data_IF_513931023275
#
_entry.id   IF_513931023275
#
_cell.length_a   1.000
_cell.length_b   1.000
_cell.length_c   1.000
_cell.angle_alpha   90.00
_cell.angle_beta   90.00
_cell.angle_gamma   90.00
#
_symmetry.space_group_name_H-M   'P 1'
#
loop_
_entity.id
_entity.type
_entity.pdbx_description
1 polymer ?
#
# COMPACT_ATOMS: atom_id res chain seq x y z
N UNK A 1 -18.00 -10.71 -8.01
CA UNK A 1 -19.04 -10.49 -7.61
C UNK A 1 -19.55 -9.16 -7.28
N UNK A 2 -21.20 -9.20 -8.39
CA UNK A 2 -22.31 -8.85 -8.39
C UNK A 2 -22.22 -7.53 -7.02
N UNK A 3 -22.50 -6.70 -6.82
CA UNK A 3 -22.62 -5.79 -6.04
C UNK A 3 -24.05 -5.15 -6.28
N UNK A 4 -24.79 -5.08 -5.10
CA UNK A 4 -26.19 -4.59 -5.59
C UNK A 4 -26.12 -3.47 -4.70
N UNK A 5 -27.48 -2.51 -4.99
CA UNK A 5 -27.66 -1.74 -4.00
C UNK A 5 -27.92 -2.13 -2.24
N UNK A 6 -27.21 -1.12 -1.79
CA UNK A 6 -27.22 -1.23 -0.17
C UNK A 6 -25.41 -2.22 0.21
N UNK A 7 -25.28 -3.17 -0.79
CA UNK A 7 -23.76 -3.87 -0.66
C UNK A 7 -22.74 -3.15 0.14
N UNK A 8 -21.75 -3.09 0.84
CA UNK A 8 -20.79 -2.74 1.59
C UNK A 8 -19.61 -2.53 1.10
N UNK A 9 -18.95 -2.10 1.10
CA UNK A 9 -17.24 -2.08 0.61
C UNK A 9 -16.42 -1.75 1.85
N UNK A 10 -15.47 -2.30 2.67
CA UNK A 10 -15.05 -1.55 3.73
C UNK A 10 -13.52 -1.03 3.26
N UNK A 11 -13.03 -0.38 3.45
CA UNK A 11 -11.31 0.43 3.43
C UNK A 11 -11.24 0.90 4.62
N UNK A 12 -10.29 1.44 5.07
CA UNK A 12 -9.61 2.10 6.31
C UNK A 12 -8.84 3.11 5.87
N UNK A 13 -9.21 4.25 6.86
CA UNK A 13 -8.55 5.59 6.53
C UNK A 13 -7.18 5.94 6.05
N UNK A 14 -6.08 4.54 6.29
CA UNK A 14 -4.81 5.24 5.57
C UNK A 14 -4.79 4.13 4.09
N UNK A 15 -5.64 3.83 3.96
CA UNK A 15 -5.81 3.40 1.91
C UNK A 15 -5.11 4.45 0.96
N UNK A 16 -4.41 3.80 -0.03
CA UNK A 16 -4.33 4.57 -0.70
C UNK A 16 -5.24 4.81 -1.58
N UNK A 17 -4.77 6.32 -2.58
CA UNK A 17 -5.73 6.57 -3.55
C UNK A 17 -6.06 5.42 -4.47
N UNK A 18 -5.42 4.30 -4.98
CA UNK A 18 -5.79 3.30 -5.76
C UNK A 18 -6.32 2.16 -5.12
N UNK A 19 -6.42 2.18 -3.68
CA UNK A 19 -7.42 1.44 -2.83
C UNK A 19 -8.72 2.10 -2.72
N UNK A 20 -8.93 3.04 -3.00
CA UNK A 20 -10.16 3.80 -2.53
C UNK A 20 -11.02 4.45 -3.80
N UNK A 21 -10.08 4.91 -4.97
CA UNK A 21 -10.81 5.86 -6.06
C UNK A 21 -11.46 4.51 -6.85
N UNK A 22 -11.04 3.47 -7.53
CA UNK A 22 -12.01 2.35 -8.16
C UNK A 22 -12.90 1.80 -7.35
N UNK A 23 -13.06 1.78 -6.02
CA UNK A 23 -14.18 1.28 -5.20
C UNK A 23 -15.40 2.37 -5.11
N UNK A 24 -14.84 3.66 -5.00
CA UNK A 24 -15.89 4.61 -5.35
C UNK A 24 -16.65 4.49 -6.79
N UNK A 25 -15.74 4.41 -7.98
CA UNK A 25 -16.31 4.06 -9.04
C UNK A 25 -17.30 2.89 -9.45
N UNK A 26 -16.91 1.73 -8.60
CA UNK A 26 -18.21 0.63 -8.68
C UNK A 26 -19.04 0.64 -7.66
N UNK A 27 -18.90 1.23 -6.56
CA UNK A 27 -20.07 2.06 -5.78
C UNK A 27 -21.15 2.69 -6.22
N UNK A 28 -20.60 4.13 -7.01
CA UNK A 28 -21.23 5.02 -7.96
C UNK A 28 -22.13 4.03 -9.07
N UNK A 29 -21.71 3.28 -9.99
CA UNK A 29 -22.31 1.99 -10.96
C UNK A 29 -23.15 1.47 -10.19
N UNK A 30 -23.17 0.48 -9.03
CA UNK A 30 -23.85 -0.44 -8.35
C UNK A 30 -24.90 0.14 -7.05
N UNK A 31 -24.79 0.99 -7.03
CA UNK A 31 -25.38 1.71 -5.64
C UNK A 31 -25.49 1.20 -4.15
N UNK A 32 -23.54 0.45 -4.21
CA UNK A 32 -23.11 -0.34 -3.30
C UNK A 32 -22.68 0.97 -2.45
N UNK A 33 -22.06 1.26 -0.93
CA UNK A 33 -22.11 1.67 0.09
C UNK A 33 -20.09 1.89 0.44
N UNK A 34 -19.64 2.54 0.44
CA UNK A 34 -18.50 2.38 1.08
C UNK A 34 -18.78 2.93 2.65
N UNK A 35 -17.97 1.56 3.47
CA UNK A 35 -17.36 2.11 4.90
C UNK A 35 -16.27 1.79 5.34
N UNK A 36 -16.04 2.62 6.08
CA UNK A 36 -14.25 2.95 6.80
C UNK A 36 -14.13 2.32 8.08
N UNK A 37 -13.09 1.84 8.19
CA UNK A 37 -12.57 1.67 9.23
C UNK A 37 -11.56 3.01 9.60
N UNK A 38 -11.98 3.63 10.99
CA UNK A 38 -10.94 4.11 11.61
C UNK A 38 -9.36 3.75 12.25
N UNK A 39 -8.84 4.57 12.48
CA UNK A 39 -7.16 4.82 12.54
C UNK A 39 -7.52 5.41 14.18
N UNK A 40 -6.62 4.82 14.89
CA UNK A 40 -6.08 5.84 16.56
C UNK A 40 -5.38 6.94 16.02
N UNK A 41 -4.58 7.66 17.27
CA UNK A 41 -4.21 9.26 16.92
C UNK A 41 -2.77 8.14 16.73
N UNK A 42 -2.22 7.22 17.33
CA UNK A 42 -0.76 6.44 16.66
C UNK A 42 -0.83 6.06 15.19
N UNK A 43 -1.85 5.97 14.44
CA UNK A 43 -2.01 5.57 13.21
C UNK A 43 -2.70 3.86 13.08
N UNK A 44 -2.51 2.86 14.39
CA UNK A 44 -3.00 2.04 14.15
C UNK A 44 -4.73 1.76 13.67
N UNK A 45 -5.11 0.72 13.06
CA UNK A 45 -6.85 0.67 12.81
C UNK A 45 -6.97 0.11 13.93
N UNK A 46 -8.12 1.03 13.90
CA UNK A 46 -9.55 0.72 14.96
C UNK A 46 -9.85 -0.50 15.29
N UNK A 47 -9.34 -1.59 15.66
CA UNK A 47 -9.78 -3.05 15.43
C UNK A 47 -11.23 -3.41 16.06
N UNK A 48 -11.07 -2.15 17.20
CA UNK A 48 -12.77 -2.37 18.62
C UNK A 48 -13.79 -1.89 17.31
N UNK A 49 -13.67 -1.04 16.56
CA UNK A 49 -14.62 -0.93 15.84
C UNK A 49 -15.03 -1.73 14.25
N UNK A 50 -14.28 -2.76 14.69
CA UNK A 50 -14.14 -3.34 12.84
C UNK A 50 -15.64 -4.57 13.17
N UNK A 51 -16.23 -5.17 14.49
CA UNK A 51 -17.37 -5.92 14.49
C UNK A 51 -18.62 -5.00 14.46
N UNK A 52 -18.75 -3.57 14.77
CA UNK A 52 -19.48 -3.10 14.03
C UNK A 52 -19.32 -2.60 12.64
N UNK A 53 -18.31 -2.87 11.54
CA UNK A 53 -18.77 -2.46 10.50
C UNK A 53 -18.76 -3.69 9.76
N UNK A 54 -18.48 -4.79 10.07
CA UNK A 54 -18.76 -5.85 9.25
C UNK A 54 -20.38 -6.62 9.51
N UNK A 55 -20.81 -6.94 8.45
CA UNK A 55 -22.66 -7.66 8.55
C UNK A 55 -22.67 -8.03 6.99
N UNK A 56 -24.00 -8.15 7.23
CA UNK A 56 -24.65 -9.38 6.07
C UNK A 56 -24.44 -8.72 4.86
N UNK A 57 -24.38 -7.60 4.54
CA UNK A 57 -24.07 -6.64 3.66
C UNK A 57 -22.07 -6.28 3.18
N UNK A 58 -22.03 -6.50 4.18
CA UNK A 58 -20.38 -6.69 3.44
C UNK A 58 -20.21 -7.13 2.96
N UNK A 59 -19.51 -7.08 1.45
CA UNK A 59 -19.20 -8.07 0.69
C UNK A 59 -17.54 -7.97 0.32
N UNK A 60 -17.06 -6.85 0.48
CA UNK A 60 -15.48 -6.96 0.38
C UNK A 60 -15.10 -5.97 1.24
N UNK A 61 -13.93 -6.64 1.99
CA UNK A 61 -12.86 -5.71 2.97
C UNK A 61 -11.85 -5.39 1.49
N UNK A 62 -11.18 -4.60 1.61
CA UNK A 62 -10.18 -3.65 0.25
C UNK A 62 -9.29 -3.15 1.63
N UNK A 63 -7.98 -3.85 2.30
CA UNK A 63 -7.43 -3.08 2.73
C UNK A 63 -5.46 -3.01 2.56
N UNK A 64 -4.84 -1.83 2.80
CA UNK A 64 -3.52 -2.50 2.69
C UNK A 64 -2.82 -3.04 4.02
N UNK A 65 -2.15 -3.81 3.35
CA UNK A 65 -0.90 -4.43 4.35
C UNK A 65 -0.19 -3.55 5.29
N UNK A 66 0.39 -2.67 4.80
CA UNK A 66 1.08 -1.79 5.10
C UNK A 66 1.13 -0.13 5.05
N UNK A 67 0.65 0.59 5.46
CA UNK A 67 0.46 2.76 4.98
C UNK A 67 1.67 2.61 4.47
N UNK A 68 2.04 3.08 3.05
CA UNK A 68 2.49 3.83 2.36
C UNK A 68 2.99 5.64 3.35
N UNK A 69 2.39 5.80 4.18
CA UNK A 69 3.02 6.68 4.86
C UNK A 69 2.95 6.73 6.45
N UNK A 70 2.29 5.38 7.03
CA UNK A 70 2.91 5.91 8.46
C UNK A 70 3.77 4.69 8.76
N UNK A 71 3.90 3.70 7.76
CA UNK A 71 4.60 2.46 7.75
C UNK A 71 3.57 1.38 8.73
N UNK A 72 3.10 1.81 9.24
CA UNK A 72 2.27 0.89 10.22
C UNK A 72 1.71 -0.20 9.28
N UNK A 73 2.07 -1.60 9.86
CA UNK A 73 1.84 -3.11 9.47
C UNK A 73 1.01 -3.82 9.97
N UNK A 74 -0.54 -3.92 8.94
CA UNK A 74 -1.85 -4.44 9.56
C UNK A 74 -1.34 -5.47 10.16
N UNK A 75 -2.27 -5.72 10.83
CA UNK A 75 -3.14 -7.21 11.13
C UNK A 75 -3.90 -8.03 10.24
N UNK A 76 -3.61 -8.13 8.68
CA UNK A 76 -4.39 -8.43 7.52
C UNK A 76 -5.09 -9.85 8.02
N UNK A 77 -4.89 -10.59 8.26
CA UNK A 77 -4.54 -11.91 8.46
C UNK A 77 -6.23 -12.28 9.35
N UNK A 78 -5.89 -11.41 10.54
CA UNK A 78 -6.68 -11.34 11.45
C UNK A 78 -8.64 -10.49 10.87
N UNK A 79 -8.22 -9.38 10.34
CA UNK A 79 -9.19 -8.45 9.73
C UNK A 79 -9.53 -9.92 8.44
N UNK A 80 -8.72 -10.56 7.98
CA UNK A 80 -9.41 -11.48 6.95
C UNK A 80 -10.38 -12.44 6.94
N UNK A 81 -9.99 -13.36 8.61
CA UNK A 81 -10.65 -14.04 9.32
C UNK A 81 -11.78 -13.39 9.36
N UNK A 82 -12.07 -12.56 10.03
CA UNK A 82 -12.98 -11.84 10.86
C UNK A 82 -14.14 -11.66 9.85
N UNK A 83 -13.44 -10.82 8.33
CA UNK A 83 -14.58 -10.44 7.18
C UNK A 83 -14.66 -11.49 6.42
N UNK A 84 -14.34 -13.06 6.45
CA UNK A 84 -14.78 -14.15 5.90
C UNK A 84 -15.80 -14.77 6.87
N UNK A 85 -15.71 -14.42 8.44
CA UNK A 85 -17.05 -14.68 9.19
C UNK A 85 -17.95 -14.10 8.91
N UNK A 86 -17.84 -13.03 8.25
CA UNK A 86 -19.20 -11.74 7.39
C UNK A 86 -19.58 -12.54 6.60
N UNK A 87 -18.86 -13.16 6.06
CA UNK A 87 -19.44 -13.97 4.32
C UNK A 87 -18.77 -12.62 3.32
N UNK A 88 -17.59 -11.92 3.78
CA UNK A 88 -17.28 -10.68 2.54
C UNK A 88 -16.03 -11.35 2.28
N UNK A 89 -15.78 -11.10 1.10
CA UNK A 89 -14.12 -11.57 0.10
C UNK A 89 -12.67 -9.99 0.72
N UNK A 90 -11.68 -10.58 0.59
CA UNK A 90 -10.28 -10.01 0.94
C UNK A 90 -9.71 -9.50 0.13
N UNK A 91 -9.72 -8.21 -0.18
CA UNK A 91 -8.68 -7.89 -1.12
C UNK A 91 -7.47 -7.19 -0.38
N UNK A 92 -5.93 -7.24 -0.42
CA UNK A 92 -5.24 -7.28 0.46
C UNK A 92 -4.18 -6.00 -0.89
N UNK A 93 -3.62 -4.89 -0.38
CA UNK A 93 -3.10 -3.83 -1.05
C UNK A 93 -1.44 -4.17 -0.20
N UNK A 94 -0.88 -5.42 -0.73
CA UNK A 94 0.93 -5.51 -0.15
C UNK A 94 1.83 -4.45 -1.03
N UNK A 95 1.59 -3.30 -1.69
CA UNK A 95 2.41 -2.64 -2.69
C UNK A 95 3.38 -1.88 -2.12
N UNK A 96 3.18 -2.11 -0.49
CA UNK A 96 4.42 -1.55 0.45
C UNK A 96 4.67 -2.94 0.60
N UNK A 97 4.17 -3.70 1.51
CA UNK A 97 4.70 -4.60 2.08
C UNK A 97 5.24 -5.47 1.49
N UNK A 98 4.91 -6.25 0.09
CA UNK A 98 6.03 -7.07 -0.69
C UNK A 98 7.46 -7.09 -0.48
N UNK A 99 7.94 -5.67 -0.54
CA UNK A 99 10.00 -5.97 -0.83
C UNK A 99 10.28 -5.76 0.78
N UNK A 100 9.44 -5.52 1.74
CA UNK A 100 9.75 -5.36 3.43
C UNK A 100 9.84 -6.91 3.85
N UNK A 101 8.67 -7.47 3.47
CA UNK A 101 8.90 -9.22 4.49
C UNK A 101 8.32 -9.79 3.44
N UNK A 102 8.62 -11.05 3.90
CA UNK A 102 8.23 -12.24 3.53
C UNK A 102 6.43 -12.31 3.19
N UNK A 103 5.63 -12.57 2.19
CA UNK A 103 3.84 -12.82 1.45
C UNK A 103 3.80 -13.93 1.82
N UNK A 104 3.07 -14.39 2.42
CA UNK A 104 2.32 -15.75 2.19
C UNK A 104 1.26 -15.28 2.07
N UNK A 105 0.30 -15.42 0.64
CA UNK A 105 -0.91 -15.05 0.26
C UNK A 105 -2.29 -15.96 1.09
N UNK A 106 -1.89 -17.26 1.15
CA UNK A 106 -2.49 -18.53 1.72
C UNK A 106 -2.86 -18.04 3.19
N UNK A 107 -1.59 -18.43 3.97
CA UNK A 107 -1.29 -17.92 5.34
C UNK A 107 -1.97 -16.85 5.66
N UNK A 108 -2.21 -15.38 4.86
CA UNK A 108 -2.74 -14.32 4.70
C UNK A 108 -4.44 -14.37 4.94
N UNK A 109 -4.83 -15.38 4.40
CA UNK A 109 -6.06 -15.54 3.92
C UNK A 109 -6.94 -14.95 2.65
N UNK A 110 -5.52 -13.79 1.67
CA UNK A 110 -6.11 -12.96 0.62
C UNK A 110 -7.02 -13.78 -0.19
N UNK A 111 -8.26 -13.07 -0.43
CA UNK A 111 -8.72 -13.89 -1.49
C UNK A 111 -8.11 -12.65 -2.75
N UNK A 112 -7.34 -11.77 -2.86
CA UNK A 112 -6.46 -11.13 -3.89
C UNK A 112 -6.06 -10.64 -3.64
N UNK A 113 -4.81 -10.59 -3.78
CA UNK A 113 -3.66 -10.06 -3.40
C UNK A 113 -2.85 -9.06 -4.50
N UNK A 114 -2.43 -7.77 -4.38
CA UNK A 114 -1.75 -7.13 -5.24
C UNK A 114 -0.45 -5.83 -5.09
N UNK A 115 0.13 -5.58 -6.36
CA UNK A 115 1.54 -5.21 -6.10
C UNK A 115 1.92 -4.83 -7.40
N UNK A 116 2.60 -3.75 -7.16
CA UNK A 116 3.32 -2.86 -8.38
C UNK A 116 5.15 -3.13 -8.11
N UNK A 117 5.38 -3.81 -9.38
CA UNK A 117 6.50 -4.54 -9.56
C UNK A 117 8.00 -3.37 -9.56
N UNK A 118 7.28 -2.24 -9.78
CA UNK A 118 8.61 -0.93 -9.27
C UNK A 118 8.66 -0.76 -7.91
N UNK A 119 7.70 -1.31 -7.54
CA UNK A 119 7.88 -1.48 -5.90
C UNK A 119 8.57 -2.36 -4.88
N UNK A 120 8.82 -3.56 -5.93
CA UNK A 120 9.89 -4.71 -5.74
C UNK A 120 10.98 -4.85 -6.09
N UNK A 121 11.57 -3.50 -6.45
CA UNK A 121 13.24 -3.10 -7.29
C UNK A 121 13.19 -4.10 -8.39
N UNK A 122 11.58 -3.61 -8.96
CA UNK A 122 11.37 -4.04 -10.32
C UNK A 122 11.35 -3.15 -11.55
N UNK A 123 11.13 -3.21 -12.56
CA UNK A 123 10.68 -2.49 -13.67
C UNK A 123 9.42 -1.70 -13.28
N UNK A 124 9.02 -0.64 -14.39
CA UNK A 124 7.56 0.33 -14.21
C UNK A 124 7.23 -0.44 -15.22
N UNK A 125 5.54 -0.14 -15.21
CA UNK A 125 4.49 -0.31 -16.63
C UNK A 125 4.02 -1.77 -15.89
N UNK A 126 4.17 -2.52 -14.96
CA UNK A 126 4.10 -4.31 -14.43
C UNK A 126 3.92 -4.05 -13.03
N UNK A 127 2.82 -4.99 -13.07
CA UNK A 127 2.40 -5.30 -11.29
C UNK A 127 1.55 -6.94 -11.36
N UNK A 128 1.52 -7.22 -10.39
CA UNK A 128 0.48 -8.49 -10.27
C UNK A 128 -0.81 -8.53 -9.14
N UNK A 129 -1.77 -8.67 -10.03
CA UNK A 129 -2.94 -9.16 -9.18
C UNK A 129 -2.86 -10.92 -8.97
N UNK A 130 -2.53 -11.31 -7.56
CA UNK A 130 -2.78 -12.79 -7.10
C UNK A 130 -4.59 -12.65 -7.14
N UNK A 131 -5.37 -13.76 -7.18
CA UNK A 131 -6.45 -13.88 -7.06
C UNK A 131 -6.48 -15.66 -6.88
N UNK A 132 -7.66 -15.90 -5.54
CA UNK A 132 -8.29 -17.37 -5.37
C UNK A 132 -8.67 -17.70 -6.47
N UNK A 133 -8.28 -19.02 -7.56
CA UNK A 133 -8.74 -19.62 -9.05
C UNK A 133 -10.18 -19.75 -9.03
N UNK A 134 -11.23 -19.92 -8.03
CA UNK A 134 -12.46 -20.34 -8.18
C UNK A 134 -13.04 -18.79 -8.30
N UNK A 135 -12.21 -17.98 -7.84
CA UNK A 135 -13.30 -16.36 -7.85
C UNK A 135 -12.67 -15.77 -9.24
N UNK A 136 -11.41 -16.21 -9.49
CA UNK A 136 -11.26 -15.72 -10.86
C UNK A 136 -11.85 -16.20 -12.20
N UNK A 137 -11.96 -17.52 -12.26
CA UNK A 137 -13.29 -18.02 -12.94
C UNK A 137 -14.27 -17.15 -12.92
N UNK A 138 -14.71 -17.03 -12.04
CA UNK A 138 -16.29 -16.38 -11.90
C UNK A 138 -16.22 -15.09 -12.00
N UNK A 139 -14.95 -14.46 -12.36
CA UNK A 139 -14.82 -12.79 -12.34
C UNK A 139 -14.83 -12.89 -14.28
N UNK A 140 -15.78 -12.21 -14.76
CA UNK A 140 -15.55 -11.54 -16.00
C UNK A 140 -14.21 -10.62 -16.69
N UNK A 141 -13.56 -11.17 -17.47
CA UNK A 141 -12.69 -10.46 -17.92
C UNK A 141 -12.82 -8.90 -17.97
N UNK A 142 -11.54 -7.86 -17.35
CA UNK A 142 -11.95 -6.22 -17.33
C UNK A 142 -11.48 -5.74 -19.01
N UNK A 143 -10.62 -6.41 -19.38
CA UNK A 143 -10.35 -5.96 -20.91
C UNK A 143 -10.68 -6.72 -22.25
N UNK A 144 -10.84 -6.61 -23.22
CA UNK A 144 -11.20 -7.29 -24.03
C UNK A 144 -10.08 -6.89 -25.34
N UNK A 145 -9.87 -8.07 -26.15
CA UNK A 145 -8.57 -7.98 -26.54
C UNK A 145 -8.07 -9.55 -27.48
N UNK A 146 -7.08 -9.26 -27.91
CA UNK A 146 -6.15 -10.51 -28.98
C UNK A 146 -5.43 -11.68 -27.22
N UNK A 147 -5.14 -13.10 -27.73
CA UNK A 147 -4.97 -13.64 -26.60
C UNK A 147 -5.45 -14.11 -25.57
N UNK A 148 -6.94 -13.21 -25.31
CA UNK A 148 -7.70 -13.37 -23.59
C UNK A 148 -8.75 -14.04 -24.14
N UNK A 149 -8.74 -14.77 -25.19
CA UNK A 149 -9.81 -15.06 -26.10
C UNK A 149 -9.76 -16.56 -26.32
N UNK A 150 -10.72 -17.79 -26.27
CA UNK A 150 -10.98 -18.78 -26.97
C UNK A 150 -11.26 -18.90 -28.94
N UNK A 151 -11.91 -18.13 -28.62
CA UNK A 151 -12.71 -18.05 -29.80
C UNK A 151 -13.91 -16.83 -29.61
N UNK A 152 -13.81 -16.19 -31.06
CA UNK A 152 -14.78 -14.90 -31.31
C UNK A 152 -15.48 -14.89 -32.64
N UNK A 153 -16.48 -14.49 -32.65
CA UNK A 153 -17.16 -14.54 -33.82
C UNK A 153 -18.46 -12.97 -33.64
N UNK A 154 -19.34 -13.27 -34.71
CA UNK A 154 -19.74 -11.70 -34.66
C UNK A 154 -20.91 -11.64 -33.49
N UNK A 155 -21.44 -13.24 -33.42
CA UNK A 155 -22.77 -13.51 -32.65
C UNK A 155 -22.07 -13.63 -31.20
N UNK A 156 -20.60 -13.42 -30.99
CA UNK A 156 -20.26 -13.41 -29.42
C UNK A 156 -18.45 -13.98 -29.08
N UNK A 157 -17.87 -14.17 -28.03
CA UNK A 157 -17.13 -14.07 -27.73
C UNK A 157 -16.99 -15.04 -26.84
N UNK A 158 -16.11 -16.23 -26.77
CA UNK A 158 -15.77 -17.08 -25.51
C UNK A 158 -13.93 -17.24 -25.35
N UNK A 159 -13.75 -17.27 -23.78
CA UNK A 159 -12.77 -16.47 -23.12
C UNK A 159 -12.09 -17.37 -22.73
N UNK A 160 -10.51 -17.68 -22.89
CA UNK A 160 -9.34 -18.26 -22.76
C UNK A 160 -9.81 -18.70 -20.54
N UNK A 161 -9.00 -19.65 -20.48
CA UNK A 161 -8.85 -20.14 -19.30
C UNK A 161 -8.04 -18.68 -18.41
N UNK A 162 -7.96 -18.61 -16.84
CA UNK A 162 -7.68 -18.36 -16.27
C UNK A 162 -6.11 -18.30 -15.98
N UNK A 163 -5.06 -17.39 -16.23
CA UNK A 163 -4.89 -16.53 -16.08
C UNK A 163 -5.61 -15.11 -17.19
N UNK A 164 -5.02 -15.94 -18.31
CA UNK A 164 -5.24 -15.59 -19.95
C UNK A 164 -5.99 -14.39 -20.14
N UNK A 165 -7.64 -15.17 -19.49
CA UNK A 165 -8.96 -14.40 -19.96
C UNK A 165 -8.67 -13.23 -19.61
N UNK A 166 -7.07 -12.66 -18.49
CA UNK A 166 -6.73 -11.17 -17.71
C UNK A 166 -5.93 -10.30 -18.87
N UNK A 167 -5.32 -10.90 -19.74
CA UNK A 167 -4.13 -10.49 -20.18
C UNK A 167 -4.48 -10.12 -21.41
N UNK A 168 -4.98 -9.20 -21.97
CA UNK A 168 -5.36 -8.66 -23.15
C UNK A 168 -4.25 -8.33 -24.06
N UNK A 169 -4.03 -8.63 -25.34
CA UNK A 169 -3.48 -8.24 -26.14
C UNK A 169 -1.55 -8.90 -26.15
N UNK A 170 -0.55 -8.24 -26.49
CA UNK A 170 0.50 -8.28 -26.57
C UNK A 170 1.05 -7.84 -24.83
N UNK A 171 2.21 -8.89 -23.89
CA UNK A 171 1.92 -8.17 -22.72
C UNK A 171 2.98 -7.56 -23.04
N UNK A 172 3.58 -7.05 -21.79
CA UNK A 172 4.70 -6.23 -21.19
C UNK A 172 5.81 -7.23 -21.06
N UNK A 173 6.97 -7.89 -22.37
CA UNK A 173 7.65 -8.74 -22.10
C UNK A 173 8.67 -8.41 -21.06
N UNK A 174 9.28 -7.35 -21.85
CA UNK A 174 10.36 -6.92 -20.98
C UNK A 174 10.24 -6.39 -19.64
N UNK A 175 9.12 -6.15 -19.00
CA UNK A 175 8.86 -5.64 -17.81
C UNK A 175 8.50 -7.20 -16.93
N UNK A 176 7.91 -8.03 -17.74
CA UNK A 176 7.35 -9.16 -17.27
C UNK A 176 8.83 -10.11 -16.98
N UNK A 177 10.13 -9.84 -17.74
CA UNK A 177 11.43 -10.58 -17.76
C UNK A 177 11.81 -9.77 -16.42
N UNK A 178 12.19 -8.59 -16.48
CA UNK A 178 12.64 -7.75 -15.71
C UNK A 178 12.11 -7.91 -14.06
N UNK A 179 10.76 -7.90 -13.84
CA UNK A 179 10.17 -8.57 -13.04
C UNK A 179 10.39 -10.01 -12.04
N UNK A 180 10.63 -10.74 -13.33
CA UNK A 180 10.99 -12.19 -12.79
C UNK A 180 12.99 -12.18 -12.41
N UNK A 181 13.41 -11.18 -12.97
CA UNK A 181 15.25 -10.76 -12.26
C UNK A 181 15.14 -10.54 -10.95
N UNK A 182 14.07 -9.21 -10.89
CA UNK A 182 13.97 -8.59 -9.50
C UNK A 182 13.31 -9.86 -8.32
N UNK A 183 12.33 -10.21 -8.29
CA UNK A 183 12.43 -11.52 -7.82
C UNK A 183 12.97 -12.60 -7.21
N UNK A 184 13.88 -13.05 -8.07
CA UNK A 184 15.06 -13.98 -8.11
C UNK A 184 16.10 -13.39 -7.25
N UNK A 185 16.52 -12.09 -7.66
CA UNK A 185 17.54 -11.49 -6.75
C UNK A 185 16.75 -11.46 -5.27
N UNK A 186 15.90 -11.11 -5.28
CA UNK A 186 14.78 -10.84 -3.70
C UNK A 186 14.83 -12.24 -3.01
N UNK A 187 14.36 -13.65 -4.15
CA UNK A 187 14.93 -14.83 -2.81
C UNK A 187 15.88 -15.25 -3.13
N UNK A 188 16.93 -14.42 -3.15
CA UNK A 188 18.78 -15.00 -2.91
C UNK A 188 18.79 -13.68 -1.63
N UNK A 189 18.23 -12.97 -1.44
CA UNK A 189 18.79 -12.02 -0.40
C UNK A 189 18.23 -12.55 1.21
N UNK A 190 19.20 -12.16 2.07
CA UNK A 190 18.68 -12.80 3.28
C UNK A 190 17.73 -11.47 4.32
N UNK A 191 16.38 -12.49 3.85
CA UNK A 191 15.21 -11.65 4.37
C UNK A 191 15.36 -11.04 5.51
N UNK A 192 15.64 -12.30 6.45
CA UNK A 192 15.45 -11.67 7.52
C UNK A 192 16.58 -10.72 8.20
N UNK A 193 17.79 -10.86 7.51
CA UNK A 193 18.85 -9.54 7.72
C UNK A 193 18.56 -8.28 7.05
N UNK A 194 17.62 -8.34 6.01
CA UNK A 194 16.85 -7.20 5.27
C UNK A 194 16.37 -6.48 6.56
N UNK A 195 15.10 -7.09 7.45
CA UNK A 195 14.30 -6.58 7.68
C UNK A 195 15.06 -5.97 9.07
N UNK A 196 15.97 -6.94 10.12
CA UNK A 196 16.70 -6.70 11.38
C UNK A 196 17.30 -5.35 10.97
N UNK A 197 18.14 -5.18 9.73
CA UNK A 197 18.61 -3.79 9.37
C UNK A 197 17.70 -2.44 9.11
N UNK A 198 16.43 -2.78 8.08
CA UNK A 198 15.76 -2.05 7.75
C UNK A 198 15.11 -1.17 9.31
N UNK A 199 14.37 -1.95 10.09
CA UNK A 199 14.20 -1.97 11.43
C UNK A 199 15.22 -1.11 12.46
N UNK A 200 16.58 -1.66 12.21
CA UNK A 200 17.47 -0.82 12.91
C UNK A 200 17.78 0.75 12.35
N UNK A 201 17.42 0.83 11.22
CA UNK A 201 17.80 2.41 10.73
C UNK A 201 16.41 2.92 10.40
N UNK A 202 15.63 2.94 10.56
CA UNK A 202 14.22 2.86 11.13
C UNK A 202 14.11 3.44 12.76
N UNK A 203 14.38 2.90 13.29
CA UNK A 203 14.70 3.25 15.04
C UNK A 203 15.81 3.83 15.33
N UNK A 204 16.86 3.99 13.90
CA UNK A 204 17.63 4.96 14.39
C UNK A 204 17.02 6.62 14.24
N UNK A 205 16.37 6.85 13.17
CA UNK A 205 15.61 7.82 12.34
C UNK A 205 14.72 8.21 13.35
N UNK A 206 14.26 7.67 13.85
CA UNK A 206 12.75 7.89 14.72
C UNK A 206 13.70 8.58 16.10
N UNK A 207 14.48 7.83 16.08
CA UNK A 207 15.11 8.71 17.83
C UNK A 207 15.85 9.92 17.33
N UNK A 208 16.42 9.95 16.13
CA UNK A 208 16.87 11.06 15.70
C UNK A 208 15.96 12.05 15.30
N UNK A 209 14.58 12.31 15.18
CA UNK A 209 13.72 13.11 14.41
C UNK A 209 12.79 13.31 15.81
N UNK A 210 12.68 12.85 16.70
CA UNK A 210 12.02 12.68 18.48
C UNK A 210 12.98 13.70 18.93
N UNK A 211 14.41 13.74 18.35
CA UNK A 211 15.18 15.16 19.41
C UNK A 211 15.58 16.11 18.67
N UNK A 212 14.77 16.42 17.32
CA UNK A 212 14.64 17.70 16.92
C UNK A 212 13.56 18.68 17.23
N UNK A 213 14.11 19.39 18.00
CA UNK A 213 12.27 20.57 18.42
C UNK A 213 11.72 20.49 17.63
N UNK A 214 10.36 20.83 17.68
CA UNK A 214 9.09 21.69 16.25
C UNK A 214 9.08 20.37 15.48
N UNK A 215 9.83 19.06 15.42
CA UNK A 215 9.73 18.05 14.52
C UNK A 215 8.73 17.01 15.38
N UNK A 216 7.86 16.93 14.56
CA UNK A 216 6.42 15.41 15.28
C UNK A 216 6.50 14.51 14.14
N UNK A 217 6.74 13.40 14.71
CA UNK A 217 6.19 12.00 13.38
C UNK A 217 5.14 11.97 13.77
N UNK A 218 4.26 10.77 12.38
CA UNK A 218 2.89 10.68 11.83
C UNK A 218 3.04 9.40 11.59
N UNK A 219 2.26 8.70 12.87
CA UNK A 219 2.24 7.44 12.51
C UNK A 219 3.23 6.93 13.75
N UNK A 220 2.71 6.63 15.10
CA UNK A 220 3.80 5.87 15.93
C UNK A 220 3.47 4.26 16.34
N UNK A 221 2.40 4.08 15.74
CA UNK A 221 1.85 2.92 16.21
C UNK A 221 2.60 1.10 15.51
N UNK A 222 3.27 0.65 16.74
CA UNK A 222 3.84 -0.65 16.40
C UNK A 222 2.78 -1.92 15.75
N UNK A 223 3.18 -3.01 15.04
CA UNK A 223 4.40 -2.58 14.20
C UNK A 223 4.64 -2.07 12.98
N UNK A 224 5.83 -1.29 12.92
CA UNK A 224 6.14 -0.44 11.97
C UNK A 224 7.55 -0.76 11.01
N UNK A 225 7.37 -0.76 9.69
CA UNK A 225 8.53 -0.47 8.73
C UNK A 225 8.68 0.06 7.57
N UNK A 226 10.68 0.58 8.24
CA UNK A 226 10.89 1.12 6.47
C UNK A 226 10.26 2.85 6.17
N UNK A 227 9.33 3.39 6.93
CA UNK A 227 9.02 4.80 6.55
C UNK A 227 8.88 5.58 8.10
N UNK A 228 9.55 6.47 7.75
CA UNK A 228 8.86 7.45 8.90
C UNK A 228 8.53 8.95 8.60
N UNK A 229 7.07 9.23 8.83
CA UNK A 229 6.29 10.63 8.15
C UNK A 229 6.64 11.67 9.17
N UNK A 230 7.12 12.75 8.88
CA UNK A 230 7.06 13.71 10.07
C UNK A 230 6.64 15.14 9.62
N UNK A 231 6.12 16.70 10.70
CA UNK A 231 5.64 17.31 10.18
C UNK A 231 6.97 18.05 10.90
N UNK A 232 6.72 19.59 10.65
CA UNK A 232 8.09 20.62 11.19
C UNK A 232 6.54 21.59 11.66
N UNK A 233 6.32 21.96 12.94
CA UNK A 233 6.00 23.22 13.13
C UNK A 233 5.95 24.44 12.68
N UNK A 234 4.46 25.14 12.13
CA UNK A 234 5.00 25.99 10.96
C UNK A 234 5.30 25.83 10.16
N UNK A 235 5.71 25.25 9.25
CA UNK A 235 6.41 24.94 8.25
C UNK A 235 6.07 24.09 7.42
N UNK A 236 5.91 24.09 5.94
CA UNK A 236 5.17 23.55 5.21
C UNK A 236 5.92 22.42 4.85
N UNK A 237 5.59 20.98 4.67
CA UNK A 237 6.27 20.31 4.21
C UNK A 237 7.10 20.17 2.61
N UNK A 238 6.67 20.72 2.11
CA UNK A 238 7.28 20.66 0.59
C UNK A 238 8.37 21.94 0.73
N UNK A 239 8.70 22.97 1.68
CA UNK A 239 9.73 23.66 2.01
C UNK A 239 10.87 23.17 2.45
N UNK A 240 10.29 21.88 3.32
CA UNK A 240 11.46 21.07 3.74
C UNK A 240 12.27 20.14 3.05
N UNK A 241 11.06 19.80 1.97
CA UNK A 241 11.55 18.77 0.79
C UNK A 241 12.66 19.53 0.16
N UNK A 242 12.71 20.73 -0.45
CA UNK A 242 13.49 21.32 -1.08
C UNK A 242 14.73 21.54 -0.46
N UNK A 243 14.61 21.62 0.47
CA UNK A 243 16.01 22.20 1.78
C UNK A 243 16.83 21.35 1.94
N UNK A 244 15.95 19.75 1.79
CA UNK A 244 16.60 18.64 1.95
C UNK A 244 16.87 18.07 0.43
N UNK A 245 15.95 18.32 -0.52
CA UNK A 245 17.28 17.96 -1.95
C UNK A 245 18.77 18.93 -2.19
N UNK A 246 18.59 20.33 -1.39
CA UNK A 246 19.34 20.94 -1.89
C UNK A 246 20.40 20.41 -1.21
N UNK A 247 20.65 20.08 -0.13
CA UNK A 247 21.53 19.28 0.59
C UNK A 247 21.52 17.49 0.48
N UNK A 248 21.44 17.12 -1.15
CA UNK A 248 21.93 15.73 -1.69
C UNK A 248 20.94 14.63 -0.62
N UNK A 249 19.41 14.81 0.06
CA UNK A 249 19.20 14.04 1.01
C UNK A 249 17.49 13.92 0.07
N UNK A 250 17.12 12.58 -0.33
CA UNK A 250 16.20 12.49 -1.20
C UNK A 250 14.79 12.11 -0.31
N UNK A 251 13.90 13.02 0.18
CA UNK A 251 12.70 12.72 0.78
C UNK A 251 11.00 13.09 -0.06
N UNK A 252 10.32 12.52 0.24
CA UNK A 252 9.14 12.88 -0.54
C UNK A 252 8.12 13.88 0.71
N UNK A 253 7.39 14.90 -0.11
CA UNK A 253 6.60 15.72 0.87
C UNK A 253 5.48 16.11 0.13
N UNK A 254 4.16 15.91 0.46
CA UNK A 254 2.62 16.20 0.37
C UNK A 254 1.91 14.83 0.94
N UNK A 255 0.69 14.87 0.08
CA UNK A 255 -0.65 13.80 0.88
C UNK A 255 -0.08 12.38 0.67
N UNK A 256 1.01 12.11 0.05
CA UNK A 256 1.10 10.50 -0.38
C UNK A 256 0.38 9.90 -1.13
N UNK A 257 -0.68 10.26 -1.53
CA UNK A 257 -2.03 9.90 -2.04
C UNK A 257 -2.66 9.16 -1.52
N UNK A 258 -3.01 10.37 0.21
CA UNK A 258 -3.16 9.54 1.17
C UNK A 258 -4.64 10.34 1.59
N UNK A 259 -5.08 11.43 0.66
CA UNK A 259 -5.69 12.33 1.35
C UNK A 259 -6.64 12.28 2.13
N UNK A 260 -7.12 11.21 2.39
CA UNK A 260 -8.43 11.20 3.75
C UNK A 260 -7.40 10.89 5.18
N UNK A 261 -6.31 9.87 4.56
CA UNK A 261 -5.41 10.03 5.90
C UNK A 261 -4.28 11.46 6.67
N UNK A 262 -4.84 12.69 5.66
CA UNK A 262 -4.25 13.87 5.82
C UNK A 262 -5.17 14.59 6.99
N UNK A 263 -6.42 14.57 6.02
CA UNK A 263 -7.79 15.03 7.08
C UNK A 263 -8.09 14.52 8.08
N UNK A 264 -7.41 13.34 8.59
CA UNK A 264 -7.58 12.28 9.35
C UNK A 264 -7.04 13.04 10.87
N UNK A 265 -5.46 13.11 10.50
CA UNK A 265 -4.27 13.87 11.21
C UNK A 265 -4.50 15.63 11.19
N UNK A 266 -5.31 16.43 10.53
CA UNK A 266 -5.55 17.55 10.37
C UNK A 266 -4.21 18.11 9.70
N UNK A 267 -3.59 17.82 8.83
CA UNK A 267 -2.25 18.47 8.44
C UNK A 267 -2.51 18.16 7.10
N UNK A 268 -2.18 19.21 5.71
CA UNK A 268 -1.79 19.06 4.73
C UNK A 268 -0.79 17.95 3.65
N UNK A 269 -0.22 18.12 4.65
CA UNK A 269 0.88 16.59 4.01
C UNK A 269 1.83 16.36 5.14
N UNK A 270 2.92 15.62 4.64
CA UNK A 270 4.32 14.77 5.58
C UNK A 270 5.38 14.90 4.57
N UNK A 271 6.39 15.39 5.16
CA UNK A 271 7.62 14.59 5.09
C UNK A 271 7.89 13.61 5.51
N UNK A 272 8.48 12.67 4.12
CA UNK A 272 8.61 11.00 4.04
C UNK A 272 9.42 10.91 4.03
N UNK A 273 10.44 10.09 4.89
CA UNK A 273 11.88 9.23 4.69
C UNK A 273 11.23 8.04 5.27
N UNK A 274 12.17 6.93 3.63
CA UNK A 274 11.84 5.88 3.63
C UNK A 274 13.34 5.42 3.14
N UNK A 275 13.49 3.84 4.05
CA UNK A 275 14.48 2.97 4.46
C UNK A 275 14.34 2.03 3.53
N UNK A 276 15.36 1.34 3.08
CA UNK A 276 15.96 0.21 1.64
C UNK A 276 17.07 -0.34 2.85
N UNK A 277 17.17 -1.78 2.24
CA UNK A 277 18.27 -2.83 2.46
C UNK A 277 19.82 -2.37 2.18
N UNK A 278 19.40 -1.38 1.48
CA UNK A 278 20.82 -0.83 0.87
C UNK A 278 21.05 0.33 1.56
N UNK A 279 20.92 1.15 2.37
CA UNK A 279 20.73 2.19 2.65
C UNK A 279 21.40 2.12 4.06
N UNK A 280 22.43 2.99 4.11
CA UNK A 280 23.47 2.90 5.93
C UNK A 280 22.86 4.07 6.81
N UNK A 281 23.35 3.59 8.27
CA UNK A 281 23.15 4.34 9.28
C UNK A 281 23.98 5.80 8.94
N UNK A 282 24.64 5.73 7.96
CA UNK A 282 25.19 7.22 7.72
C UNK A 282 24.85 7.91 6.94
N UNK A 283 23.85 7.47 6.38
CA UNK A 283 22.46 8.07 5.31
C UNK A 283 21.49 8.69 6.21
N UNK A 284 21.32 7.71 7.61
CA UNK A 284 20.18 8.30 8.38
C UNK A 284 20.81 9.52 9.15
N UNK A 285 21.66 9.96 9.49
CA UNK A 285 22.85 10.46 10.32
C UNK A 285 22.54 11.65 9.19
N UNK A 286 23.02 11.51 8.22
CA UNK A 286 23.34 12.92 7.28
C UNK A 286 21.86 13.57 6.99
N UNK A 287 20.77 12.50 6.74
CA UNK A 287 19.55 13.24 6.67
C UNK A 287 18.79 13.98 7.98
N UNK A 288 19.37 13.56 9.22
CA UNK A 288 19.36 14.18 10.47
C UNK A 288 19.67 15.86 10.54
N UNK A 289 21.11 15.49 10.08
CA UNK A 289 22.02 17.13 10.07
C UNK A 289 21.32 17.92 9.00
N UNK A 290 21.13 17.31 8.11
CA UNK A 290 20.69 18.05 7.18
C UNK A 290 19.03 18.83 7.21
N UNK A 291 18.13 17.86 7.98
CA UNK A 291 17.17 18.28 8.65
C UNK A 291 17.22 19.76 9.72
N UNK A 292 18.42 19.13 10.34
CA UNK A 292 18.53 20.41 11.95
C UNK A 292 18.71 21.94 11.01
N UNK A 293 19.56 21.62 9.55
CA UNK A 293 20.32 22.95 9.05
C UNK A 293 19.35 23.47 8.22
N UNK A 294 18.16 22.75 7.94
CA UNK A 294 17.18 23.16 7.23
C UNK A 294 16.46 23.98 7.83
N UNK A 295 15.87 23.46 9.04
CA UNK A 295 15.23 24.10 10.13
C UNK A 295 16.09 25.39 10.61
N UNK A 296 16.95 25.66 10.31
CA UNK A 296 17.77 26.80 11.15
C UNK A 296 17.47 27.99 9.57
N UNK A 297 17.15 27.91 8.77
CA UNK A 297 16.68 28.52 7.51
C UNK A 297 15.50 29.08 7.38
N UNK A 298 14.82 28.22 8.15
CA UNK A 298 12.89 28.55 8.09
C UNK A 298 12.54 28.88 9.57
N UNK A 299 12.93 28.88 10.36
CA UNK A 299 13.05 29.61 11.43
C UNK A 299 13.88 31.19 11.97
#
# INVERSE_FOLDING_TARGET
ANLKPGDEILLTTMEHHANIVPWQMVAAATGARIRVLPITDEGALDLAALPGLLGARTRLVAITQMSNVLGTINPVAEIARMAHAAGALVLIDGAQAINHFAVDVRALGADFYVFSGHKLFGPTGIGVLYGRRELLDAIPPWQGGGQMIERVSFEGTTYAEVPWKFEAGTPHIAGAIGLGAAVAWLQNLDRDAAERHERELLARLDAGLDAIAGVRRIGTAAPRAAVASFVVDGVHPADVGVLLDQQGVAVRAGHHCTMPLMDRFGIPGTVRASVAPYNTPAEVDRLLVALDKALGFLR
#
